data_IF_615268910331
#
_entry.id   IF_615268910331
#
_cell.length_a   1.000
_cell.length_b   1.000
_cell.length_c   1.000
_cell.angle_alpha   90.00
_cell.angle_beta   90.00
_cell.angle_gamma   90.00
#
_symmetry.space_group_name_H-M   'P 1'
#
loop_
_entity.id
_entity.type
_entity.pdbx_description
1 polymer ?
#
# COMPACT_ATOMS: atom_id res chain seq x y z
N UNK A 1 -0.21 33.49 -37.51
CA UNK A 1 -1.03 32.25 -37.47
C UNK A 1 -0.45 31.66 -36.40
N UNK A 2 -2.06 30.61 -35.25
CA UNK A 2 -1.69 29.88 -34.52
C UNK A 2 -2.83 28.56 -35.38
N UNK A 3 -2.70 27.63 -35.02
CA UNK A 3 -3.36 26.46 -35.14
C UNK A 3 -2.97 25.40 -34.19
N UNK A 4 -4.72 25.32 -33.61
CA UNK A 4 -4.17 24.17 -32.65
C UNK A 4 -4.90 22.65 -32.76
N UNK A 5 -3.66 21.67 -32.13
CA UNK A 5 -4.01 20.39 -32.23
C UNK A 5 -4.69 20.06 -31.11
N UNK A 6 -5.93 18.96 -31.45
CA UNK A 6 -6.46 18.14 -30.33
C UNK A 6 -5.57 16.70 -31.01
N UNK A 7 -5.44 15.83 -29.96
CA UNK A 7 -4.60 14.82 -30.16
C UNK A 7 -5.99 13.61 -29.15
N UNK A 8 -6.33 12.90 -29.83
CA UNK A 8 -6.84 11.42 -29.38
C UNK A 8 -6.16 10.76 -28.50
N UNK A 9 -6.54 10.33 -27.33
CA UNK A 9 -5.84 9.71 -26.28
C UNK A 9 -5.41 8.19 -26.67
N UNK A 10 -6.03 7.40 -27.65
CA UNK A 10 -5.14 6.45 -28.23
C UNK A 10 -4.52 6.47 -29.79
N UNK A 11 -4.26 8.41 -29.83
CA UNK A 11 -2.96 8.42 -30.99
C UNK A 11 -1.72 7.92 -30.69
N UNK A 12 -1.43 6.89 -31.95
CA UNK A 12 0.21 6.46 -31.78
C UNK A 12 1.26 7.61 -31.48
N UNK A 13 2.32 6.83 -30.64
CA UNK A 13 3.24 7.25 -29.97
C UNK A 13 4.83 7.62 -31.71
N UNK A 14 4.51 8.78 -32.60
CA UNK A 14 5.09 8.54 -33.74
C UNK A 14 5.17 10.18 -33.93
N UNK A 15 6.22 10.54 -34.82
CA UNK A 15 6.34 11.70 -35.62
C UNK A 15 5.50 11.55 -36.64
N UNK A 16 5.13 13.16 -36.68
CA UNK A 16 3.57 13.21 -37.61
C UNK A 16 4.60 14.96 -38.82
N UNK A 17 4.13 14.87 -40.05
CA UNK A 17 4.98 15.78 -40.48
C UNK A 17 3.65 17.15 -40.09
N UNK A 18 4.17 17.94 -40.48
CA UNK A 18 2.93 19.13 -40.13
C UNK A 18 3.54 19.92 -41.34
N UNK A 19 2.24 20.81 -42.25
CA UNK A 19 2.96 21.52 -43.60
C UNK A 19 1.84 22.77 -43.45
N UNK A 20 1.94 23.77 -43.59
CA UNK A 20 0.69 24.40 -43.84
C UNK A 20 0.85 24.84 -45.19
N UNK A 21 -0.39 25.21 -45.77
CA UNK A 21 -0.44 25.78 -47.78
C UNK A 21 -1.25 26.77 -47.00
N UNK A 22 -0.63 27.67 -48.31
CA UNK A 22 -1.42 29.06 -48.46
C UNK A 22 -1.59 29.26 -50.37
N UNK A 23 -2.22 30.58 -50.49
CA UNK A 23 -2.12 30.58 -51.95
C UNK A 23 -0.88 30.63 -52.76
N UNK A 24 0.75 30.76 -52.09
CA UNK A 24 1.85 30.72 -52.16
C UNK A 24 2.32 30.05 -52.40
N UNK A 25 1.77 28.30 -52.17
CA UNK A 25 2.54 27.07 -52.03
C UNK A 25 2.52 26.55 -50.68
N UNK A 26 2.67 25.44 -50.22
CA UNK A 26 2.66 24.48 -49.13
C UNK A 26 4.32 24.63 -48.72
N UNK A 27 4.26 24.99 -47.52
CA UNK A 27 5.66 24.70 -46.66
C UNK A 27 6.14 23.31 -46.53
N UNK A 28 7.80 23.38 -46.45
CA UNK A 28 8.61 22.16 -45.73
C UNK A 28 7.43 21.67 -44.23
N UNK A 29 7.72 20.22 -44.87
CA UNK A 29 7.25 19.43 -43.29
C UNK A 29 7.95 19.74 -42.21
N UNK A 30 7.54 20.22 -41.04
CA UNK A 30 8.01 20.24 -39.80
C UNK A 30 7.48 18.66 -38.95
N UNK A 31 8.39 18.77 -38.18
CA UNK A 31 8.21 17.47 -37.13
C UNK A 31 7.59 17.31 -36.11
N UNK A 32 6.24 16.87 -35.61
CA UNK A 32 5.66 16.72 -34.34
C UNK A 32 5.35 15.09 -33.82
N UNK A 33 6.11 15.62 -32.60
CA UNK A 33 5.92 13.98 -32.04
C UNK A 33 4.64 13.82 -30.85
N UNK A 34 4.33 12.98 -31.14
CA UNK A 34 3.34 12.34 -30.09
C UNK A 34 3.81 11.64 -29.21
N UNK A 35 4.05 11.94 -27.68
CA UNK A 35 4.93 11.43 -26.55
C UNK A 35 3.51 11.07 -25.57
N UNK A 36 3.68 10.11 -24.78
CA UNK A 36 3.31 10.14 -23.89
C UNK A 36 3.70 9.90 -22.60
N UNK A 37 3.04 10.72 -21.36
CA UNK A 37 3.65 10.87 -20.31
C UNK A 37 4.18 9.31 -19.51
N UNK A 38 5.64 9.59 -19.02
CA UNK A 38 6.35 8.62 -18.49
C UNK A 38 6.05 8.63 -16.85
N UNK A 39 5.90 7.66 -15.84
CA UNK A 39 5.85 7.13 -14.89
C UNK A 39 7.29 7.27 -14.03
N UNK A 40 8.33 7.69 -13.76
CA UNK A 40 9.76 7.02 -13.57
C UNK A 40 9.98 6.65 -11.74
N UNK A 41 9.26 7.67 -11.20
CA UNK A 41 9.22 7.11 -9.34
C UNK A 41 8.31 7.60 -8.54
N UNK A 42 7.85 6.87 -7.35
CA UNK A 42 6.84 7.18 -6.64
C UNK A 42 7.90 7.09 -5.60
N UNK A 43 7.59 7.79 -4.29
CA UNK A 43 8.47 7.78 -3.11
C UNK A 43 7.25 8.64 -2.04
N UNK A 44 7.62 7.86 -0.78
CA UNK A 44 7.99 6.49 -0.63
C UNK A 44 7.16 5.37 -1.74
N UNK A 45 7.75 4.44 -2.01
CA UNK A 45 7.07 3.54 -2.58
C UNK A 45 6.86 2.24 -1.89
N UNK A 46 6.41 2.38 -0.41
CA UNK A 46 5.94 1.77 0.44
C UNK A 46 5.09 2.72 1.64
N UNK A 47 4.21 1.85 2.13
CA UNK A 47 3.41 2.15 3.65
C UNK A 47 2.83 0.92 4.37
N UNK A 48 2.54 1.44 5.07
CA UNK A 48 2.07 0.48 6.14
C UNK A 48 0.20 0.42 6.33
N UNK A 49 -0.37 -0.66 6.77
CA UNK A 49 -1.77 -0.26 6.68
C UNK A 49 -2.18 0.47 7.74
N UNK A 50 -3.12 1.21 8.20
CA UNK A 50 -3.59 1.92 8.84
C UNK A 50 -2.97 3.50 8.70
N UNK A 51 -2.26 4.16 7.58
CA UNK A 51 -1.42 4.94 7.66
C UNK A 51 -1.96 5.61 6.34
N UNK A 52 -1.54 7.09 6.44
CA UNK A 52 -1.82 7.89 5.13
C UNK A 52 0.01 8.25 4.79
N UNK A 53 0.23 8.24 4.25
CA UNK A 53 1.48 8.44 3.33
C UNK A 53 1.60 9.86 2.06
N UNK A 54 2.04 10.39 2.37
CA UNK A 54 2.13 11.48 1.80
C UNK A 54 3.34 10.96 0.16
N UNK A 55 3.24 11.00 -0.80
CA UNK A 55 4.13 10.62 -2.08
C UNK A 55 4.34 11.58 -2.57
N UNK A 56 5.55 11.57 -3.33
CA UNK A 56 6.24 12.30 -4.81
C UNK A 56 6.38 11.49 -5.78
N UNK A 57 5.41 11.85 -6.96
CA UNK A 57 5.35 11.13 -7.52
C UNK A 57 6.11 11.87 -8.80
N UNK A 58 7.47 11.24 -9.47
CA UNK A 58 8.25 11.99 -10.39
C UNK A 58 7.80 11.36 -11.58
N UNK A 59 7.99 12.30 -13.12
CA UNK A 59 8.20 11.69 -14.56
C UNK A 59 7.75 12.86 -15.42
N UNK A 60 7.30 12.92 -16.73
CA UNK A 60 7.24 13.71 -17.81
C UNK A 60 5.42 13.75 -17.77
N UNK A 61 5.32 14.48 -18.40
CA UNK A 61 3.74 14.85 -19.43
C UNK A 61 2.78 14.85 -18.28
N UNK A 62 3.22 15.44 -16.85
CA UNK A 62 1.90 15.84 -16.33
C UNK A 62 1.20 16.76 -15.83
N UNK A 63 1.44 17.59 -16.85
CA UNK A 63 0.74 19.10 -17.43
C UNK A 63 -0.74 19.07 -16.73
N UNK A 64 -1.18 17.58 -17.23
CA UNK A 64 -2.61 17.81 -17.72
C UNK A 64 -3.29 16.60 -16.77
N UNK A 65 -2.68 15.91 -15.86
CA UNK A 65 -2.72 14.89 -14.94
C UNK A 65 -4.07 14.98 -14.01
N UNK A 66 -4.91 14.50 -14.36
CA UNK A 66 -6.44 14.50 -13.35
C UNK A 66 -6.45 13.68 -12.08
N UNK A 67 -5.49 12.93 -12.30
CA UNK A 67 -5.24 12.07 -10.91
C UNK A 67 -4.38 10.96 -10.98
N UNK A 68 -4.47 10.02 -9.66
CA UNK A 68 -3.30 8.60 -9.30
C UNK A 68 -4.55 8.16 -8.98
N UNK A 69 -4.11 6.50 -9.94
CA UNK A 69 -5.15 5.52 -9.63
C UNK A 69 -3.69 4.13 -8.64
N UNK A 70 -4.27 4.06 -8.00
CA UNK A 70 -3.60 2.62 -7.15
C UNK A 70 -4.61 1.34 -7.17
N UNK A 71 -3.48 0.54 -7.73
CA UNK A 71 -4.72 -0.91 -8.04
C UNK A 71 -4.55 -1.82 -6.60
N UNK A 72 -5.68 -2.65 -6.87
CA UNK A 72 -6.03 -3.44 -5.34
C UNK A 72 -7.04 -3.12 -4.73
N UNK A 73 -7.41 -3.14 -3.52
CA UNK A 73 -8.45 -3.02 -2.76
C UNK A 73 -7.81 -2.61 -1.36
N UNK A 74 -8.00 -1.26 -0.67
CA UNK A 74 -7.41 -0.40 0.36
C UNK A 74 -6.51 0.22 0.21
N UNK A 75 -6.34 0.83 -0.82
CA UNK A 75 -5.48 2.33 -0.92
C UNK A 75 -6.41 2.95 -1.74
N UNK A 76 -6.53 4.61 -1.07
CA UNK A 76 -7.35 5.51 -1.67
C UNK A 76 -6.22 6.86 -1.96
N UNK A 77 -6.35 7.24 -2.94
CA UNK A 77 -5.34 8.52 -3.26
C UNK A 77 -6.28 10.08 -2.95
N UNK A 78 -5.83 10.91 -2.25
CA UNK A 78 -6.23 11.77 -1.77
C UNK A 78 -5.09 12.71 -2.10
N UNK A 79 -5.43 14.50 -1.90
CA UNK A 79 -4.59 15.47 -1.80
C UNK A 79 -3.57 15.30 -3.06
N UNK A 80 -4.21 14.83 -4.19
CA UNK A 80 -3.60 15.25 -5.52
C UNK A 80 -3.16 16.32 -5.89
N UNK A 81 -2.07 16.80 -6.57
CA UNK A 81 -1.61 18.28 -6.61
C UNK A 81 -0.13 17.72 -7.67
N UNK A 82 -0.83 18.29 -9.22
CA UNK A 82 0.22 18.60 -9.94
C UNK A 82 1.47 19.79 -10.06
N UNK A 83 2.46 19.21 -9.32
CA UNK A 83 3.55 20.90 -8.71
C UNK A 83 4.24 21.16 -10.13
N UNK A 84 4.54 20.43 -11.21
CA UNK A 84 5.19 20.84 -12.48
C UNK A 84 4.95 19.59 -13.48
N UNK A 85 4.98 19.58 -14.70
CA UNK A 85 5.10 18.54 -15.83
C UNK A 85 6.26 16.98 -15.39
N UNK A 86 7.00 17.48 -14.85
CA UNK A 86 7.63 16.26 -13.82
C UNK A 86 7.22 16.00 -13.18
N UNK A 87 6.12 15.97 -12.10
CA UNK A 87 6.11 16.14 -10.48
C UNK A 87 4.96 16.01 -10.33
N UNK A 88 4.55 15.21 -9.53
CA UNK A 88 2.95 15.28 -8.74
C UNK A 88 3.40 15.16 -7.49
N UNK A 89 2.48 15.73 -6.39
CA UNK A 89 2.23 15.14 -5.08
C UNK A 89 0.97 14.80 -4.84
N UNK A 90 0.96 13.66 -3.67
CA UNK A 90 -0.59 13.08 -3.77
C UNK A 90 -0.56 12.36 -2.18
N UNK A 91 -1.37 11.51 -1.89
CA UNK A 91 -1.50 10.90 -0.08
C UNK A 91 -2.24 9.33 -0.28
N UNK A 92 -1.45 8.46 -0.24
CA UNK A 92 -1.80 7.11 -0.43
C UNK A 92 -2.91 7.30 1.56
N UNK A 93 -4.01 6.70 1.06
CA UNK A 93 -4.47 6.34 2.75
C UNK A 93 -4.43 4.83 2.55
N UNK A 94 -3.91 4.42 3.37
CA UNK A 94 -4.22 2.93 3.68
C UNK A 94 -4.68 2.29 4.49
N UNK A 95 -6.12 1.29 4.19
CA UNK A 95 -7.19 1.39 5.28
C UNK A 95 -5.63 0.14 6.05
N UNK A 96 -6.59 -0.62 6.87
CA UNK A 96 -6.40 -1.32 8.06
C UNK A 96 -6.31 -3.24 7.35
N UNK A 97 -7.07 -2.74 6.54
CA UNK A 97 -7.79 -4.10 5.97
C UNK A 97 -7.32 -3.90 3.87
N UNK A 98 -6.52 -3.25 3.88
CA UNK A 98 -5.52 -2.87 2.51
C UNK A 98 -5.06 -4.70 2.06
N UNK A 99 -5.44 -4.75 0.83
CA UNK A 99 -4.33 -5.96 0.23
C UNK A 99 -2.76 -5.68 1.14
N UNK A 100 -1.92 -6.83 1.38
CA UNK A 100 -0.36 -6.78 1.45
C UNK A 100 0.16 -6.75 0.15
N UNK A 101 1.66 -6.21 -0.13
CA UNK A 101 1.94 -6.81 -1.24
C UNK A 101 2.10 -5.43 -2.21
N UNK A 102 2.25 -5.50 -3.14
CA UNK A 102 2.79 -5.08 -4.56
C UNK A 102 1.34 -4.39 -4.68
N UNK A 103 1.06 -3.37 -4.76
CA UNK A 103 -0.03 -2.33 -6.07
C UNK A 103 0.63 -1.48 -6.58
N UNK A 104 -0.10 -1.44 -8.13
CA UNK A 104 0.65 -0.62 -9.28
C UNK A 104 -0.31 0.55 -9.11
N UNK A 105 1.03 1.65 -9.20
CA UNK A 105 0.86 3.06 -9.34
C UNK A 105 0.29 3.57 -10.77
N UNK A 106 -0.71 4.41 -10.86
CA UNK A 106 -0.21 4.93 -12.44
C UNK A 106 -1.18 6.90 -12.23
N UNK A 107 -0.08 7.54 -13.11
CA UNK A 107 -1.05 8.48 -13.40
C UNK A 107 -1.75 8.73 -14.47
N UNK A 108 -3.34 9.36 -14.01
CA UNK A 108 -4.25 9.22 -15.20
C UNK A 108 -4.32 10.98 -15.75
N UNK A 109 -4.12 10.98 -17.04
CA UNK A 109 -3.83 12.00 -17.82
C UNK A 109 -4.48 11.84 -19.01
N UNK A 110 -5.33 12.89 -19.33
CA UNK A 110 -5.81 13.15 -20.64
C UNK A 110 -5.13 12.89 -21.81
N UNK A 111 -5.04 11.87 -22.72
CA UNK A 111 -4.28 11.25 -23.91
C UNK A 111 -3.49 10.48 -23.71
N UNK A 112 -4.01 9.74 -22.59
CA UNK A 112 -2.92 8.65 -22.04
C UNK A 112 -2.31 7.96 -20.73
N UNK A 113 -2.60 7.28 -20.08
CA UNK A 113 -1.78 7.13 -19.13
C UNK A 113 -0.64 6.50 -19.22
N UNK A 114 0.01 6.96 -18.08
CA UNK A 114 1.72 6.36 -17.50
C UNK A 114 1.25 5.15 -17.47
N UNK A 115 2.60 4.33 -17.82
CA UNK A 115 2.78 2.95 -17.26
C UNK A 115 2.84 2.80 -15.43
N UNK A 116 2.78 1.81 -15.55
CA UNK A 116 2.74 1.27 -13.44
C UNK A 116 4.56 1.12 -13.16
N UNK A 117 4.47 1.69 -11.80
CA UNK A 117 5.17 1.33 -10.82
C UNK A 117 4.80 0.95 -9.30
N UNK A 118 5.45 -0.21 -9.06
CA UNK A 118 5.02 -0.56 -7.45
C UNK A 118 4.83 0.58 -6.56
N UNK A 119 4.10 0.36 -5.33
CA UNK A 119 4.10 0.73 -4.27
C UNK A 119 3.50 -0.79 -3.55
N UNK A 120 4.57 -0.85 -2.17
CA UNK A 120 4.26 -2.54 -1.41
C UNK A 120 3.20 -2.19 0.07
N UNK A 121 2.51 -2.54 -0.04
CA UNK A 121 1.38 -2.04 1.54
C UNK A 121 2.07 -3.23 2.01
N UNK A 122 2.11 -2.73 3.09
CA UNK A 122 2.86 -3.58 4.16
C UNK A 122 2.21 -3.85 5.38
N UNK A 123 2.23 -4.87 6.47
CA UNK A 123 1.52 -4.77 7.19
C UNK A 123 2.07 -5.73 8.80
N UNK A 124 1.67 -5.65 9.90
CA UNK A 124 1.96 -5.99 11.43
C UNK A 124 1.71 -7.89 10.91
N UNK A 125 3.45 -8.49 11.03
CA UNK A 125 3.48 -9.76 10.97
C UNK A 125 4.14 -10.39 12.39
N UNK A 126 3.48 -11.72 12.86
CA UNK A 126 4.16 -12.45 13.95
C UNK A 126 4.82 -13.60 13.16
N UNK A 127 6.17 -13.56 14.20
CA UNK A 127 7.23 -14.77 13.87
C UNK A 127 7.13 -15.41 15.24
N UNK A 128 7.27 -15.34 16.34
CA UNK A 128 6.74 -16.38 17.25
C UNK A 128 6.07 -15.92 18.73
N UNK A 129 5.87 -17.05 19.03
CA UNK A 129 5.32 -16.72 20.29
C UNK A 129 6.17 -17.84 21.49
N UNK A 130 6.76 -16.92 22.73
CA UNK A 130 7.44 -17.48 23.97
C UNK A 130 6.61 -17.38 25.31
N UNK A 131 6.20 -18.08 26.36
CA UNK A 131 6.38 -19.82 25.99
C UNK A 131 5.36 -19.94 25.10
N UNK A 132 5.72 -21.48 24.71
CA UNK A 132 4.97 -22.02 23.73
C UNK A 132 3.95 -22.94 24.22
N UNK A 133 3.65 -22.76 25.72
CA UNK A 133 2.39 -23.22 26.37
C UNK A 133 2.32 -23.01 27.96
N UNK A 134 1.14 -23.32 27.97
CA UNK A 134 0.70 -22.87 29.71
C UNK A 134 -0.38 -24.34 30.04
N UNK A 135 -0.53 -24.13 31.18
CA UNK A 135 -1.68 -24.85 32.16
C UNK A 135 -2.71 -24.09 32.58
N UNK A 136 -3.98 -25.26 32.34
CA UNK A 136 -4.91 -25.16 32.90
C UNK A 136 -5.07 -23.76 34.51
N UNK A 137 -5.89 -23.48 34.94
CA UNK A 137 -5.83 -22.09 35.92
C UNK A 137 -4.52 -21.53 36.20
N UNK A 138 -3.77 -21.02 35.18
CA UNK A 138 -2.44 -20.08 35.21
C UNK A 138 -2.96 -18.68 34.33
N UNK A 139 -2.36 -17.72 34.58
CA UNK A 139 -1.74 -16.62 33.53
C UNK A 139 -0.42 -16.53 33.46
N UNK A 140 -0.19 -16.98 32.11
CA UNK A 140 0.90 -17.19 31.35
C UNK A 140 1.57 -16.12 30.66
N UNK A 141 2.60 -15.39 30.90
CA UNK A 141 2.82 -13.98 30.88
C UNK A 141 4.06 -14.35 29.36
N UNK A 142 3.18 -13.99 28.09
CA UNK A 142 3.85 -14.51 26.69
C UNK A 142 4.47 -13.31 26.33
N UNK A 143 5.73 -13.94 25.27
CA UNK A 143 6.14 -12.35 24.39
C UNK A 143 5.90 -12.91 23.21
N UNK A 144 5.48 -12.40 22.11
CA UNK A 144 5.40 -12.36 20.79
C UNK A 144 6.49 -10.98 20.16
N UNK A 145 7.10 -12.06 19.20
CA UNK A 145 8.06 -11.36 18.40
C UNK A 145 7.44 -11.02 17.03
N UNK A 146 7.96 -10.39 16.00
CA UNK A 146 7.60 -10.29 14.61
C UNK A 146 8.12 -8.68 14.08
N UNK A 147 7.09 -7.69 13.17
CA UNK A 147 7.39 -6.61 12.79
C UNK A 147 5.98 -5.94 12.90
N UNK A 148 6.38 -4.57 12.22
CA UNK A 148 5.23 -3.00 12.94
C UNK A 148 4.36 -4.10 13.68
N UNK A 149 4.69 -4.20 15.38
CA UNK A 149 3.88 -4.29 15.75
C UNK A 149 3.53 -3.49 17.18
N UNK A 150 3.81 -1.74 16.77
CA UNK A 150 3.38 -0.87 17.61
C UNK A 150 2.02 -0.81 18.22
N UNK A 151 1.60 -0.20 19.05
CA UNK A 151 0.38 0.13 19.29
C UNK A 151 -0.56 -1.80 19.09
N UNK A 152 0.11 -2.44 20.07
CA UNK A 152 -0.72 -3.62 19.65
C UNK A 152 -1.68 -4.01 20.39
N UNK A 153 -2.88 -3.96 20.27
CA UNK A 153 -4.64 -3.78 21.28
C UNK A 153 -4.89 -4.87 21.74
N UNK A 154 -4.71 -6.31 20.97
CA UNK A 154 -5.32 -7.63 21.33
C UNK A 154 -4.30 -8.88 21.06
N UNK A 155 -4.36 -9.80 21.72
CA UNK A 155 -3.66 -11.15 21.32
C UNK A 155 -4.63 -12.20 21.34
N UNK A 156 -4.77 -12.81 20.06
CA UNK A 156 -5.95 -13.45 19.93
C UNK A 156 -5.73 -14.99 19.78
N UNK A 157 -6.01 -16.30 20.74
CA UNK A 157 -5.38 -17.54 20.56
C UNK A 157 -6.92 -18.09 20.16
N UNK A 158 -7.06 -19.31 18.90
CA UNK A 158 -8.57 -20.11 18.54
C UNK A 158 -9.15 -20.73 19.59
N UNK A 159 -10.36 -20.78 19.63
CA UNK A 159 -11.10 -21.60 20.55
C UNK A 159 -11.14 -21.03 22.00
N UNK A 160 -12.17 -21.21 22.68
CA UNK A 160 -12.29 -20.70 23.71
C UNK A 160 -11.74 -21.67 25.38
N UNK A 161 -11.61 -20.31 26.02
CA UNK A 161 -11.41 -20.36 27.62
C UNK A 161 -9.55 -19.86 28.13
N UNK A 162 -9.20 -18.89 26.95
CA UNK A 162 -7.96 -17.90 26.78
C UNK A 162 -8.30 -16.95 26.70
N UNK A 163 -8.08 -15.95 27.85
CA UNK A 163 -8.04 -14.36 27.62
C UNK A 163 -6.67 -13.55 27.67
N UNK A 164 -5.93 -13.07 27.11
CA UNK A 164 -4.66 -12.59 27.11
C UNK A 164 -4.64 -10.59 26.90
N UNK A 165 -4.56 -10.73 27.94
CA UNK A 165 -4.49 -8.73 28.05
C UNK A 165 -3.08 -8.32 27.78
N UNK A 166 -2.78 -7.54 26.75
CA UNK A 166 -1.43 -6.87 26.10
C UNK A 166 -1.11 -6.02 27.26
N UNK A 167 0.17 -5.80 27.86
CA UNK A 167 0.68 -5.24 28.56
C UNK A 167 1.90 -4.23 28.09
N UNK A 168 2.41 -4.38 26.76
CA UNK A 168 3.15 -3.69 26.24
C UNK A 168 3.25 -4.01 24.76
N UNK A 169 3.60 -3.11 24.02
CA UNK A 169 4.66 -3.38 22.28
C UNK A 169 5.60 -2.14 22.04
N UNK A 170 6.57 -3.11 21.05
CA UNK A 170 7.24 -2.27 20.18
C UNK A 170 6.92 -2.43 19.14
N UNK A 171 8.02 -2.04 18.43
CA UNK A 171 7.90 -2.39 16.34
C UNK A 171 8.02 -3.38 16.59
N UNK A 172 9.05 -4.11 17.47
CA UNK A 172 9.36 -6.05 17.11
C UNK A 172 8.78 -6.98 17.96
N UNK A 173 8.16 -6.51 19.29
CA UNK A 173 7.47 -7.40 20.29
C UNK A 173 5.95 -7.12 20.75
N UNK A 174 5.47 -7.78 21.33
CA UNK A 174 3.92 -7.65 21.95
C UNK A 174 4.14 -8.62 23.55
N UNK A 175 4.37 -7.74 24.59
CA UNK A 175 4.18 -8.78 25.68
C UNK A 175 2.77 -8.59 26.19
N UNK A 176 2.14 -10.02 27.15
CA UNK A 176 1.03 -10.02 26.97
C UNK A 176 0.54 -11.36 28.22
N UNK A 177 -0.35 -11.12 29.05
CA UNK A 177 -0.69 -11.96 30.01
C UNK A 177 -2.35 -12.62 29.79
N UNK A 178 -1.47 -13.76 29.55
CA UNK A 178 -2.66 -14.75 28.75
C UNK A 178 -3.11 -15.50 30.00
N UNK A 179 -4.75 -15.83 30.21
CA UNK A 179 -5.08 -16.66 31.73
C UNK A 179 -6.13 -17.51 30.85
N UNK A 180 -5.52 -18.81 31.29
CA UNK A 180 -5.45 -19.84 30.41
C UNK A 180 -7.20 -20.55 31.67
N UNK A 181 -8.42 -20.86 31.51
CA UNK A 181 -9.52 -21.44 31.94
C UNK A 181 -8.84 -23.23 32.50
N UNK A 182 -9.87 -23.10 32.94
CA UNK A 182 -10.33 -24.89 33.53
C UNK A 182 -10.78 -25.79 32.15
N UNK A 183 -11.68 -24.81 31.37
CA UNK A 183 -12.64 -25.36 30.86
C UNK A 183 -11.82 -25.13 29.15
N UNK A 184 -10.47 -24.82 29.23
CA UNK A 184 -9.94 -24.60 27.64
C UNK A 184 -9.56 -26.11 27.14
N UNK A 185 -9.78 -26.44 25.69
CA UNK A 185 -9.26 -27.32 25.26
C UNK A 185 -7.99 -27.76 25.59
N UNK A 186 -7.27 -28.98 25.59
CA UNK A 186 -5.95 -29.63 25.42
C UNK A 186 -5.68 -29.76 23.73
N UNK A 187 -5.34 -28.97 23.37
CA UNK A 187 -4.97 -28.43 22.28
C UNK A 187 -4.04 -27.19 21.79
N UNK A 188 -3.41 -27.55 20.72
CA UNK A 188 -2.37 -26.12 19.97
C UNK A 188 -3.61 -25.64 19.44
N UNK A 189 -2.96 -24.24 19.83
CA UNK A 189 -3.92 -23.07 19.28
C UNK A 189 -3.00 -21.96 18.31
N UNK A 190 -3.54 -21.56 17.46
CA UNK A 190 -3.70 -20.39 16.39
C UNK A 190 -3.29 -18.91 17.10
N UNK A 191 -2.43 -17.85 17.07
CA UNK A 191 -1.95 -16.91 17.58
C UNK A 191 -1.85 -16.08 16.27
N UNK A 192 -2.75 -14.73 16.89
CA UNK A 192 -2.85 -14.03 15.98
C UNK A 192 -2.88 -12.48 16.98
N UNK A 193 -2.45 -11.27 16.45
CA UNK A 193 -2.46 -9.83 17.59
C UNK A 193 -3.10 -8.98 16.35
N UNK A 194 -3.89 -7.76 16.90
CA UNK A 194 -4.33 -6.45 16.18
C UNK A 194 -3.56 -5.85 16.70
N UNK A 195 -3.09 -4.94 15.11
CA UNK A 195 -2.05 -3.68 16.08
C UNK A 195 -2.89 -2.55 14.82
N UNK A 196 -2.86 -1.27 15.05
CA UNK A 196 -2.99 -0.15 14.16
C UNK A 196 -2.65 -0.62 12.57
N UNK A 197 -1.79 -1.67 12.42
CA UNK A 197 -1.63 -2.16 11.12
C UNK A 197 -2.18 -2.79 10.99
N UNK A 198 -3.62 -3.43 11.50
CA UNK A 198 -4.35 -4.27 11.35
C UNK A 198 -4.07 -5.72 11.85
N UNK A 199 -4.76 -7.08 11.85
CA UNK A 199 -3.98 -7.97 12.06
C UNK A 199 -3.26 -8.70 11.49
N UNK A 200 -2.38 -9.25 12.31
CA UNK A 200 -1.33 -10.34 11.32
C UNK A 200 -1.23 -11.15 11.01
N UNK A 201 -0.45 -11.93 10.56
CA UNK A 201 -1.20 -12.93 9.72
C UNK A 201 -0.79 -13.94 11.06
N UNK A 202 -1.23 -15.47 10.91
CA UNK A 202 -1.34 -16.35 11.81
C UNK A 202 -0.31 -17.13 12.48
N UNK A 203 -0.21 -17.19 13.48
CA UNK A 203 0.63 -18.35 14.23
C UNK A 203 0.41 -19.37 14.16
N UNK A 204 0.37 -20.66 13.14
CA UNK A 204 -0.29 -21.68 13.33
C UNK A 204 0.47 -22.63 14.77
N UNK A 205 -0.60 -23.72 14.85
CA UNK A 205 -0.77 -24.40 16.33
C UNK A 205 0.71 -24.19 17.05
N UNK A 206 0.97 -22.64 17.58
CA UNK A 206 2.30 -21.94 18.31
C UNK A 206 2.04 -21.74 19.62
N UNK A 207 0.79 -22.23 20.17
CA UNK A 207 0.84 -22.36 21.85
C UNK A 207 -0.07 -23.46 22.12
N UNK A 208 0.44 -24.14 22.77
CA UNK A 208 -0.02 -25.69 23.27
C UNK A 208 -0.65 -25.48 24.83
N UNK A 209 -2.59 -25.57 25.35
CA UNK A 209 -2.63 -25.52 26.60
C UNK A 209 -2.76 -27.15 26.79
N UNK A 210 -2.16 -27.27 28.24
CA UNK A 210 -1.57 -28.89 28.37
C UNK A 210 -2.31 -28.80 30.07
#
# INVERSE_FOLDING_TARGET
MTATFTIAANANQSARNVTVTTSGGTSGPVTFTIVTPVLTSVSPNTGLRGTSVPVTINGSGFTSATGVTVSGTGVGVTGFHVVSDTQITATFNITTTAGLGNHSVTVVVPGGNTGTLPFTVQGATLTSISPTTGLHNTTVPVTLNGSNLSGATAVTMNGGGITCSVTGSTATTISANCSITNGAAHTARNVTATTPAGTTNTLNAAFTVN
#
